data_IF_919842199716
#
_entry.id   IF_919842199716
#
_cell.length_a   1.000
_cell.length_b   1.000
_cell.length_c   1.000
_cell.angle_alpha   90.00
_cell.angle_beta   90.00
_cell.angle_gamma   90.00
#
_symmetry.space_group_name_H-M   'P 1'
#
loop_
_entity.id
_entity.type
_entity.pdbx_description
1 polymer ?
#
# COMPACT_ATOMS: atom_id res chain seq x y z
N UNK A 1 -0.70 7.88 -33.86
CA UNK A 1 0.95 7.96 -33.65
C UNK A 1 1.29 8.76 -32.59
N UNK A 2 0.82 10.17 -32.83
CA UNK A 2 1.25 11.45 -31.72
C UNK A 2 0.40 11.31 -30.65
N UNK A 3 -1.12 11.10 -31.08
CA UNK A 3 -2.03 10.73 -30.06
C UNK A 3 -1.98 9.94 -29.25
N UNK A 4 -1.28 8.70 -29.41
CA UNK A 4 -0.93 7.47 -28.45
C UNK A 4 0.27 7.48 -27.82
N UNK A 5 1.02 8.50 -27.89
CA UNK A 5 2.69 9.40 -27.50
C UNK A 5 2.17 9.95 -26.40
N UNK A 6 1.19 10.69 -26.09
CA UNK A 6 0.60 11.28 -25.67
C UNK A 6 -0.21 10.47 -24.44
N UNK A 7 -0.90 10.02 -25.25
CA UNK A 7 -1.79 8.92 -24.11
C UNK A 7 -0.36 8.35 -22.66
N UNK A 8 0.61 7.90 -23.25
CA UNK A 8 1.67 7.35 -22.91
C UNK A 8 2.40 7.79 -21.85
N UNK A 9 2.35 9.25 -22.09
CA UNK A 9 2.63 10.67 -21.78
C UNK A 9 2.15 11.28 -20.79
N UNK A 10 1.06 10.76 -20.43
CA UNK A 10 -0.13 11.55 -19.32
C UNK A 10 0.49 10.17 -18.16
N UNK A 11 0.82 11.36 -17.27
CA UNK A 11 1.42 10.98 -15.90
C UNK A 11 0.04 9.80 -15.13
N UNK A 12 0.66 8.38 -14.96
CA UNK A 12 -0.86 8.17 -14.12
C UNK A 12 -1.25 8.46 -12.91
N UNK A 13 -2.63 8.73 -13.32
CA UNK A 13 -3.27 9.77 -11.89
C UNK A 13 -2.37 9.36 -10.35
N UNK A 14 -2.00 8.43 -10.15
CA UNK A 14 -1.56 7.98 -9.23
C UNK A 14 -0.06 8.74 -8.65
N UNK A 15 0.46 9.39 -10.11
CA UNK A 15 1.83 10.14 -9.14
C UNK A 15 1.65 11.26 -9.03
N UNK A 16 0.44 11.88 -9.25
CA UNK A 16 0.66 13.09 -8.48
C UNK A 16 -0.22 14.02 -7.25
N UNK A 17 -0.25 12.61 -6.82
CA UNK A 17 -0.44 13.33 -5.13
C UNK A 17 0.31 13.58 -4.56
N UNK A 18 -0.07 14.89 -3.88
CA UNK A 18 1.01 15.60 -3.41
C UNK A 18 1.15 14.72 -2.20
N UNK A 19 2.93 14.72 -1.45
CA UNK A 19 2.57 14.15 -0.62
C UNK A 19 3.08 14.80 0.83
N UNK A 20 2.00 14.70 1.44
CA UNK A 20 2.36 15.45 2.90
C UNK A 20 3.50 14.77 3.68
N UNK A 21 4.62 15.79 4.66
CA UNK A 21 5.34 15.82 5.66
C UNK A 21 4.27 14.61 6.56
N UNK A 22 3.46 14.08 7.20
CA UNK A 22 2.80 13.21 7.60
C UNK A 22 2.83 11.82 7.09
N UNK A 23 2.68 11.50 5.58
CA UNK A 23 2.38 10.56 4.56
C UNK A 23 3.50 9.97 4.51
N UNK A 24 4.48 10.97 4.52
CA UNK A 24 6.22 10.44 4.12
C UNK A 24 6.69 9.28 5.79
N UNK A 25 6.34 10.06 6.45
CA UNK A 25 6.73 9.46 8.05
C UNK A 25 6.27 8.25 8.30
N UNK A 26 4.54 8.24 7.97
CA UNK A 26 3.70 6.96 8.41
C UNK A 26 3.97 5.91 7.09
N UNK A 27 4.76 6.04 5.88
CA UNK A 27 4.78 5.08 4.87
C UNK A 27 6.38 4.48 5.49
N UNK A 28 7.17 4.97 5.88
CA UNK A 28 8.36 4.87 6.71
C UNK A 28 8.55 4.03 7.58
N UNK A 29 7.24 4.42 8.42
CA UNK A 29 6.99 3.90 9.71
C UNK A 29 6.41 2.42 9.67
N UNK A 30 5.31 2.41 8.43
CA UNK A 30 4.73 0.96 8.36
C UNK A 30 6.04 -0.07 7.67
N UNK A 31 7.05 0.65 6.59
CA UNK A 31 7.64 -0.38 5.93
C UNK A 31 8.61 -0.75 7.06
N UNK A 32 9.06 -0.21 8.33
CA UNK A 32 9.99 -0.17 9.15
C UNK A 32 9.13 -1.61 10.71
N UNK A 33 7.93 -1.02 10.54
CA UNK A 33 7.44 -1.73 11.52
C UNK A 33 6.69 -3.32 11.01
N UNK A 34 6.98 -2.98 9.83
CA UNK A 34 6.39 -4.40 8.70
C UNK A 34 7.46 -5.41 8.39
N UNK A 35 8.90 -4.76 8.98
CA UNK A 35 9.57 -6.03 9.21
C UNK A 35 10.20 -6.89 9.87
N UNK A 36 10.45 -8.20 9.15
CA UNK A 36 10.47 -9.12 10.23
C UNK A 36 11.73 -8.81 10.81
N UNK A 37 13.05 -8.19 10.56
CA UNK A 37 14.16 -7.81 11.79
C UNK A 37 13.38 -6.96 12.88
N UNK A 38 12.20 -6.29 12.96
CA UNK A 38 12.11 -5.40 13.88
C UNK A 38 10.92 -6.14 15.12
N UNK A 39 10.32 -7.31 14.57
CA UNK A 39 9.34 -8.18 14.83
C UNK A 39 10.80 -9.21 16.23
N UNK A 40 11.84 -9.18 15.56
CA UNK A 40 13.10 -10.21 16.53
C UNK A 40 13.43 -9.01 16.90
N UNK A 41 14.09 -7.73 17.01
CA UNK A 41 14.78 -6.81 17.41
C UNK A 41 13.81 -6.19 18.70
N UNK A 42 12.54 -6.30 18.78
CA UNK A 42 11.26 -5.82 19.63
C UNK A 42 10.94 -7.22 20.59
N UNK A 43 11.66 -8.60 20.17
CA UNK A 43 11.00 -9.37 20.59
C UNK A 43 12.79 -9.92 21.89
N UNK A 44 13.42 -9.64 21.27
CA UNK A 44 14.82 -9.45 22.40
C UNK A 44 15.44 -8.77 22.97
N UNK A 45 14.30 -7.08 22.81
CA UNK A 45 14.10 -5.92 23.70
C UNK A 45 13.41 -6.25 24.99
N UNK A 46 12.27 -7.12 24.69
CA UNK A 46 11.53 -7.61 25.26
C UNK A 46 12.03 -8.37 26.43
N UNK A 47 12.89 -9.53 25.66
CA UNK A 47 13.16 -10.60 26.75
C UNK A 47 14.68 -9.89 27.69
N UNK A 48 15.18 -8.63 26.97
CA UNK A 48 16.42 -8.50 27.84
C UNK A 48 15.68 -7.50 28.98
N UNK A 49 14.55 -6.84 28.67
CA UNK A 49 13.75 -6.19 30.05
C UNK A 49 13.31 -7.09 31.06
N UNK A 50 12.78 -8.53 30.56
CA UNK A 50 12.27 -9.44 31.78
C UNK A 50 13.49 -9.71 32.09
N UNK A 51 14.81 -10.09 31.79
CA UNK A 51 16.07 -10.53 32.33
C UNK A 51 16.91 -10.04 33.35
N UNK A 52 16.66 -8.32 32.78
CA UNK A 52 17.14 -7.35 33.81
C UNK A 52 16.40 -7.11 35.07
N UNK A 53 14.77 -7.20 34.85
CA UNK A 53 14.24 -6.82 35.79
C UNK A 53 14.48 -8.29 36.81
N UNK A 54 14.49 -9.55 36.46
CA UNK A 54 14.18 -10.78 37.09
C UNK A 54 15.51 -11.08 37.63
N UNK A 55 16.85 -10.25 37.15
CA UNK A 55 18.06 -9.98 37.97
C UNK A 55 18.19 -9.15 38.96
N UNK A 56 17.60 -7.87 38.73
CA UNK A 56 16.99 -7.06 39.79
C UNK A 56 15.93 -7.23 40.62
N UNK A 57 15.14 -8.13 40.68
CA UNK A 57 14.80 -9.10 41.94
C UNK A 57 15.60 -9.80 43.08
N UNK A 58 16.59 -10.21 42.41
CA UNK A 58 17.73 -11.09 43.13
C UNK A 58 18.84 -10.38 43.90
N UNK A 59 18.48 -8.99 43.82
CA UNK A 59 19.40 -7.58 44.12
C UNK A 59 18.37 -7.34 45.68
N UNK A 60 16.81 -7.73 45.89
CA UNK A 60 16.21 -6.96 46.77
C UNK A 60 16.12 -5.66 46.31
N UNK A 61 16.03 -5.16 45.12
CA UNK A 61 15.15 -4.04 44.93
C UNK A 61 13.82 -4.54 43.33
N UNK A 62 13.07 -3.90 43.93
CA UNK A 62 11.57 -4.05 42.82
C UNK A 62 11.45 -3.59 42.03
N UNK A 63 11.70 -3.03 40.82
CA UNK A 63 11.79 -1.39 39.78
C UNK A 63 10.62 -2.06 39.13
N UNK A 64 9.94 -3.38 38.79
CA UNK A 64 8.20 -3.58 38.26
C UNK A 64 8.35 -4.63 38.84
N UNK A 65 7.36 -5.09 39.90
CA UNK A 65 6.95 -6.63 40.37
C UNK A 65 5.94 -7.06 39.48
N UNK A 66 6.11 -8.37 39.55
CA UNK A 66 5.12 -9.65 39.23
C UNK A 66 3.55 -9.04 39.30
N UNK A 67 2.67 -8.43 38.44
CA UNK A 67 2.80 -8.76 36.92
C UNK A 67 3.47 -7.63 35.87
N UNK A 68 4.11 -7.16 36.17
CA UNK A 68 5.20 -6.12 35.19
C UNK A 68 4.19 -5.03 34.79
N UNK A 69 3.55 -4.15 35.64
CA UNK A 69 2.51 -3.35 35.27
C UNK A 69 2.81 -2.32 33.76
N UNK A 70 4.14 -1.92 34.00
CA UNK A 70 5.21 -0.50 33.16
C UNK A 70 4.63 -1.52 32.36
N UNK A 71 5.25 -2.55 31.90
CA UNK A 71 5.33 -3.22 30.63
C UNK A 71 4.27 -3.78 29.55
N UNK A 72 2.97 -3.89 30.84
CA UNK A 72 1.61 -4.32 30.11
C UNK A 72 1.03 -2.79 30.18
N UNK A 73 1.32 -1.74 30.85
CA UNK A 73 0.89 -0.61 30.31
C UNK A 73 1.45 0.13 29.00
N UNK A 74 2.61 0.45 28.41
CA UNK A 74 3.45 0.50 27.31
C UNK A 74 3.14 -0.43 26.25
N UNK A 75 2.88 -1.55 26.29
CA UNK A 75 2.51 -2.15 25.14
C UNK A 75 1.13 -2.13 24.84
N UNK A 76 0.03 -2.05 25.92
CA UNK A 76 -0.71 -1.81 25.63
C UNK A 76 -1.09 -0.38 24.46
N UNK A 77 -0.33 0.47 25.27
CA UNK A 77 -0.65 2.16 24.62
C UNK A 77 0.09 1.73 22.92
N UNK A 78 1.45 1.11 22.76
CA UNK A 78 1.84 0.64 21.69
C UNK A 78 0.97 0.16 20.84
N UNK A 79 -0.19 -1.01 21.00
CA UNK A 79 -0.94 -1.69 20.12
C UNK A 79 -2.71 -0.52 20.13
N UNK A 80 -2.98 0.24 21.01
CA UNK A 80 -3.73 1.45 20.50
C UNK A 80 -3.18 2.85 19.81
N UNK A 81 -2.25 2.89 19.58
CA UNK A 81 -1.29 3.65 18.22
C UNK A 81 -1.23 2.73 17.17
N UNK A 82 -1.20 1.86 16.95
CA UNK A 82 -0.57 0.95 15.84
C UNK A 82 -1.93 0.61 15.22
N UNK A 83 -3.33 0.33 15.68
CA UNK A 83 -4.58 0.27 14.68
C UNK A 83 -5.17 1.70 14.10
N UNK A 84 -5.32 3.00 14.40
CA UNK A 84 -4.99 4.30 13.38
C UNK A 84 -3.96 4.09 12.59
N UNK A 85 -2.78 3.85 13.22
CA UNK A 85 -1.47 3.75 11.92
C UNK A 85 -1.74 2.89 10.61
N UNK A 86 -2.13 1.85 10.99
CA UNK A 86 -2.44 0.42 10.44
C UNK A 86 -4.38 1.13 9.12
N UNK A 87 -4.82 1.48 10.36
CA UNK A 87 -5.75 2.02 9.80
C UNK A 87 -5.50 3.14 8.51
N UNK A 88 -5.12 4.29 8.52
CA UNK A 88 -4.51 5.44 7.93
C UNK A 88 -3.46 4.88 6.75
N UNK A 89 -2.93 3.95 6.89
CA UNK A 89 -2.24 3.37 5.66
C UNK A 89 -2.84 2.53 4.68
N UNK A 90 -4.10 1.81 5.24
CA UNK A 90 -5.26 1.12 4.38
C UNK A 90 -6.40 2.10 3.35
N UNK A 91 -6.50 3.16 4.26
CA UNK A 91 -7.41 4.08 3.63
C UNK A 91 -6.79 4.66 2.36
N UNK A 92 -5.42 4.95 2.47
CA UNK A 92 -4.39 5.43 1.88
C UNK A 92 -4.19 4.25 0.58
N UNK A 93 -4.19 3.40 0.44
CA UNK A 93 -3.54 2.37 -0.21
C UNK A 93 -5.59 1.99 -1.03
N UNK A 94 -6.00 2.01 -0.23
CA UNK A 94 -7.17 1.73 -1.04
C UNK A 94 -7.99 2.64 -1.76
N UNK A 95 -7.41 3.99 -1.38
CA UNK A 95 -7.60 5.40 -2.55
C UNK A 95 -6.90 5.63 -3.92
N UNK A 96 -5.77 5.12 -3.63
CA UNK A 96 -4.79 4.63 -4.64
C UNK A 96 -5.27 3.62 -5.50
N UNK A 97 -5.92 2.59 -4.93
CA UNK A 97 -6.39 1.52 -5.77
C UNK A 97 -7.84 1.83 -6.54
N UNK A 98 -8.76 2.45 -5.98
CA UNK A 98 -9.57 2.91 -6.62
C UNK A 98 -9.63 4.00 -7.65
N UNK A 99 -8.25 4.73 -7.36
CA UNK A 99 -8.24 6.06 -8.82
C UNK A 99 -7.42 5.05 -9.80
N UNK A 100 -6.61 4.21 -9.77
CA UNK A 100 -5.89 2.90 -10.42
C UNK A 100 -7.59 2.29 -11.14
N UNK A 101 -8.16 1.84 -10.28
CA UNK A 101 -9.30 1.00 -11.09
C UNK A 101 -10.11 1.88 -11.75
N UNK A 102 -10.44 3.44 -11.47
CA UNK A 102 -11.25 4.22 -13.01
C UNK A 102 -10.63 4.38 -13.31
N UNK A 103 -9.27 4.47 -13.59
CA UNK A 103 -8.17 4.62 -14.61
C UNK A 103 -8.46 3.46 -15.73
N UNK A 104 -8.04 2.43 -15.39
CA UNK A 104 -7.84 1.09 -16.03
C UNK A 104 -8.97 1.03 -16.57
N UNK A 105 -10.15 1.47 -15.76
CA UNK A 105 -11.65 1.33 -16.95
C UNK A 105 -11.63 2.24 -18.08
N UNK A 106 -10.95 3.33 -17.80
CA UNK A 106 -11.51 4.31 -18.98
C UNK A 106 -10.69 3.71 -19.94
N UNK A 107 -9.42 3.30 -19.37
CA UNK A 107 -8.43 2.83 -20.14
C UNK A 107 -9.08 1.70 -21.33
N UNK A 108 -9.42 0.68 -20.89
CA UNK A 108 -10.73 -0.55 -20.77
C UNK A 108 -11.69 -0.10 -22.12
N UNK A 109 -12.58 1.03 -21.63
CA UNK A 109 -13.79 1.39 -22.76
C UNK A 109 -13.32 2.13 -23.70
N UNK A 110 -12.01 2.64 -23.69
CA UNK A 110 -11.37 3.41 -25.06
C UNK A 110 -11.04 2.15 -25.71
N UNK A 111 -9.94 1.40 -25.36
CA UNK A 111 -9.65 0.29 -26.32
C UNK A 111 -10.61 -0.48 -27.10
N UNK A 112 -11.80 -0.91 -25.96
CA UNK A 112 -12.82 -1.19 -26.55
C UNK A 112 -13.92 -0.52 -27.69
N UNK A 113 -13.67 0.46 -27.93
CA UNK A 113 -13.98 1.69 -29.22
C UNK A 113 -13.29 1.21 -30.21
N UNK A 114 -12.03 1.34 -30.00
CA UNK A 114 -11.20 1.86 -30.88
C UNK A 114 -10.68 -0.12 -31.98
N UNK A 115 -11.28 -1.11 -31.00
CA UNK A 115 -11.34 -2.23 -31.38
C UNK A 115 -12.49 -2.82 -32.53
N UNK A 116 -13.86 -2.09 -31.80
CA UNK A 116 -14.70 -2.15 -32.65
C UNK A 116 -14.79 -1.13 -34.03
N UNK A 117 -14.30 0.07 -33.89
CA UNK A 117 -13.71 0.73 -35.08
C UNK A 117 -12.74 0.31 -36.28
N UNK A 118 -12.07 -0.45 -35.55
CA UNK A 118 -11.17 -1.74 -36.48
C UNK A 118 -11.43 -2.95 -37.38
N UNK A 119 -12.90 -3.37 -36.50
CA UNK A 119 -13.64 -4.17 -36.77
C UNK A 119 -15.15 -4.04 -37.99
N UNK A 120 -14.92 -2.71 -37.98
CA UNK A 120 -15.94 -1.99 -39.01
C UNK A 120 -14.97 -1.99 -40.20
N UNK A 121 -14.23 -0.95 -40.37
CA UNK A 121 -13.38 -1.10 -41.37
C UNK A 121 -12.80 -2.23 -41.86
N UNK A 122 -12.45 -3.18 -41.28
CA UNK A 122 -12.19 -4.51 -41.87
C UNK A 122 -13.81 -5.60 -42.75
N UNK A 123 -14.74 -5.51 -42.16
CA UNK A 123 -16.04 -6.18 -42.77
C UNK A 123 -16.12 -4.80 -43.79
N UNK A 124 -16.17 -4.17 -43.65
CA UNK A 124 -16.10 -3.36 -45.00
C UNK A 124 -15.16 -3.67 -45.99
N UNK A 125 -13.56 -3.33 -45.77
CA UNK A 125 -13.12 -4.24 -46.73
C UNK A 125 -13.17 -5.23 -47.20
N UNK A 126 -13.74 -6.53 -46.30
CA UNK A 126 -14.01 -7.62 -46.72
C UNK A 126 -15.03 -7.27 -47.67
N UNK A 127 -16.09 -6.87 -47.73
CA UNK A 127 -17.60 -6.85 -47.93
C UNK A 127 -17.07 -5.73 -49.92
N UNK A 128 -15.97 -5.45 -49.82
CA UNK A 128 -15.48 -4.79 -51.12
C UNK A 128 -14.85 -5.96 -51.91
N UNK A 129 -14.51 -6.55 -50.89
CA UNK A 129 -13.43 -7.63 -52.09
C UNK A 129 -14.35 -8.63 -52.51
N UNK A 130 -15.45 -8.90 -51.52
CA UNK A 130 -16.17 -10.01 -51.83
C UNK A 130 -17.11 -9.45 -53.26
N UNK A 131 -17.64 -8.28 -53.29
CA UNK A 131 -18.03 -7.56 -54.69
C UNK A 131 -17.16 -7.19 -55.60
N UNK A 132 -16.14 -7.18 -55.41
CA UNK A 132 -14.95 -7.17 -56.81
C UNK A 132 -14.26 -8.80 -57.51
N UNK A 133 -14.90 -9.66 -56.49
CA UNK A 133 -14.52 -11.32 -57.00
C UNK A 133 -15.75 -11.84 -58.00
N UNK A 134 -16.83 -10.58 -57.99
CA UNK A 134 -17.81 -11.31 -59.25
C UNK A 134 -18.26 -9.84 -60.27
#
# INVERSE_FOLDING_TARGET
MKEEFKFLSEEHPTSKIPRTLGQKTSDNLTKWAGSWAFIILFGFMLLSWILINSYWILFGRTWDPYPFILLNLVLSCLAAIQAPVILMSQNRQSQKDRIKAQYDYAVNVKAEKEVREIKKELNEIKRILEKKKY
#
